data_IF_000068773124
#
_entry.id   IF_000068773124
#
_cell.length_a   1.000
_cell.length_b   1.000
_cell.length_c   1.000
_cell.angle_alpha   90.00
_cell.angle_beta   90.00
_cell.angle_gamma   90.00
#
_symmetry.space_group_name_H-M   'P 1'
#
loop_
_entity.id
_entity.type
_entity.pdbx_description
1 polymer ?
#
# COMPACT_ATOMS: atom_id res chain seq x y z
N UNK A 1 22.37 -37.15 4.33
CA UNK A 1 21.31 -37.08 4.57
C UNK A 1 20.43 -36.79 6.29
N UNK A 2 20.38 -35.19 6.24
CA UNK A 2 19.99 -34.96 7.69
C UNK A 2 19.47 -33.63 7.69
N UNK A 3 17.80 -34.06 8.07
CA UNK A 3 16.79 -33.14 8.05
C UNK A 3 16.59 -32.40 9.04
N UNK A 4 16.64 -31.10 8.68
CA UNK A 4 16.57 -30.11 9.46
C UNK A 4 15.57 -29.67 10.03
N UNK A 5 14.41 -29.79 11.34
CA UNK A 5 13.31 -29.29 11.69
C UNK A 5 13.45 -28.37 12.03
N UNK A 6 12.49 -27.46 11.22
CA UNK A 6 12.15 -25.94 11.58
C UNK A 6 11.42 -25.46 12.53
N UNK A 7 12.14 -25.25 13.19
CA UNK A 7 11.38 -24.43 14.88
C UNK A 7 10.87 -23.21 14.57
N UNK A 8 9.44 -23.10 14.50
CA UNK A 8 8.34 -21.94 14.59
C UNK A 8 8.82 -21.43 16.39
N UNK A 9 9.13 -20.06 16.63
CA UNK A 9 8.95 -19.00 17.31
C UNK A 9 8.19 -17.96 17.23
N UNK A 10 6.69 -18.80 18.36
CA UNK A 10 5.44 -17.62 18.09
C UNK A 10 5.62 -16.96 19.30
N UNK A 11 5.17 -15.77 19.41
CA UNK A 11 5.38 -14.48 20.35
C UNK A 11 3.93 -14.09 20.14
N UNK A 12 3.04 -13.60 21.04
CA UNK A 12 1.87 -13.56 20.77
C UNK A 12 1.97 -11.85 20.99
N UNK A 13 1.15 -11.38 20.31
CA UNK A 13 0.97 -9.78 19.91
C UNK A 13 -0.67 -9.68 20.65
N UNK A 14 -0.21 -9.23 22.32
CA UNK A 14 -1.28 -8.51 22.93
C UNK A 14 -1.65 -7.09 22.49
N UNK A 15 -3.00 -6.88 21.39
CA UNK A 15 -3.78 -6.01 21.48
C UNK A 15 -4.43 -5.55 19.77
N UNK A 16 -5.52 -6.20 20.02
CA UNK A 16 -6.73 -5.71 19.54
C UNK A 16 -7.80 -6.61 19.51
N UNK A 17 -8.55 -6.35 20.58
CA UNK A 17 -9.93 -7.33 21.04
C UNK A 17 -10.85 -7.13 19.95
N UNK A 18 -11.23 -8.19 18.98
CA UNK A 18 -12.13 -8.53 17.99
C UNK A 18 -11.88 -10.00 17.97
N UNK A 19 -13.49 -10.53 18.83
CA UNK A 19 -13.45 -12.06 18.39
C UNK A 19 -15.23 -11.93 17.66
N UNK A 20 -14.95 -12.55 16.89
CA UNK A 20 -16.36 -13.14 16.52
C UNK A 20 -15.85 -14.84 15.92
N UNK A 21 -16.47 -15.61 16.84
CA UNK A 21 -16.31 -17.05 16.93
C UNK A 21 -17.55 -17.63 15.59
N UNK A 22 -18.13 -18.74 16.14
CA UNK A 22 -17.35 -19.94 16.04
C UNK A 22 -17.73 -21.08 15.05
N UNK A 23 -17.26 -21.57 14.80
CA UNK A 23 -17.24 -22.92 13.68
C UNK A 23 -16.92 -24.13 14.72
N UNK A 24 -18.32 -24.97 15.34
CA UNK A 24 -18.40 -26.02 15.80
C UNK A 24 -17.74 -27.37 14.96
N UNK A 25 -16.91 -27.77 16.53
CA UNK A 25 -15.94 -29.12 16.32
C UNK A 25 -16.63 -30.06 16.87
N UNK A 26 -16.28 -30.80 16.28
CA UNK A 26 -17.16 -32.16 16.74
C UNK A 26 -15.74 -32.84 16.90
N UNK A 27 -16.26 -33.90 18.18
CA UNK A 27 -15.39 -35.23 18.30
C UNK A 27 -13.43 -34.87 18.82
N UNK A 28 -13.62 -34.81 20.06
CA UNK A 28 -12.52 -35.98 20.44
C UNK A 28 -12.98 -36.16 21.44
N UNK A 29 -13.12 -37.48 22.47
CA UNK A 29 -12.74 -37.98 23.65
C UNK A 29 -11.56 -37.70 24.36
N UNK A 30 -11.87 -37.77 25.87
CA UNK A 30 -11.18 -37.97 26.79
C UNK A 30 -12.15 -38.35 27.42
N UNK A 31 -12.01 -39.77 28.26
CA UNK A 31 -12.64 -40.65 29.78
C UNK A 31 -12.28 -39.83 30.96
N UNK A 32 -13.52 -39.60 31.93
CA UNK A 32 -14.37 -39.85 32.28
C UNK A 32 -14.88 -39.63 33.95
N UNK A 33 -15.83 -40.00 34.20
CA UNK A 33 -16.36 -40.22 35.65
C UNK A 33 -17.76 -40.27 35.60
N UNK A 34 -18.12 -41.61 36.07
CA UNK A 34 -19.68 -41.82 36.44
C UNK A 34 -20.64 -41.29 37.84
N UNK A 35 -20.52 -40.53 37.83
CA UNK A 35 -21.69 -41.05 38.88
C UNK A 35 -23.67 -40.48 38.72
N UNK A 36 -24.35 -41.84 38.90
CA UNK A 36 -25.27 -42.01 38.37
C UNK A 36 -26.71 -40.79 39.51
N UNK A 37 -27.72 -40.44 38.34
CA UNK A 37 -29.09 -40.58 38.66
C UNK A 37 -29.58 -39.75 39.80
N UNK A 38 -30.27 -39.00 39.67
CA UNK A 38 -31.85 -38.55 40.34
C UNK A 38 -32.37 -38.11 39.75
N UNK A 39 -33.15 -37.90 38.59
CA UNK A 39 -34.66 -37.47 38.45
C UNK A 39 -35.79 -37.99 39.84
N UNK A 40 -36.80 -37.44 40.05
CA UNK A 40 -37.93 -36.63 39.45
C UNK A 40 -38.69 -35.98 39.63
N UNK A 41 -39.64 -35.36 38.95
CA UNK A 41 -41.12 -34.54 39.63
C UNK A 41 -41.00 -32.94 39.26
N UNK A 42 -41.94 -32.59 38.45
CA UNK A 42 -42.58 -31.19 37.91
C UNK A 42 -43.79 -31.52 38.90
N UNK A 43 -44.46 -30.46 39.23
CA UNK A 43 -44.52 -29.21 38.41
C UNK A 43 -45.05 -27.89 39.16
N UNK A 44 -45.03 -26.49 38.29
CA UNK A 44 -45.91 -25.55 38.60
C UNK A 44 -45.65 -24.53 39.33
N UNK A 45 -45.86 -23.53 38.46
CA UNK A 45 -46.29 -21.82 38.95
C UNK A 45 -45.52 -21.01 40.10
N UNK A 46 -44.92 -19.84 39.12
CA UNK A 46 -44.91 -18.63 40.09
C UNK A 46 -44.59 -17.54 38.80
N UNK A 47 -45.53 -16.24 38.76
CA UNK A 47 -44.46 -15.21 38.17
C UNK A 47 -43.42 -14.38 38.45
N UNK A 48 -42.36 -13.87 37.36
CA UNK A 48 -41.22 -13.04 38.05
C UNK A 48 -41.72 -11.67 37.02
N UNK A 49 -41.96 -10.64 37.54
CA UNK A 49 -42.00 -9.14 37.41
C UNK A 49 -40.50 -9.02 37.73
N UNK A 50 -39.99 -8.29 36.40
CA UNK A 50 -38.37 -8.03 36.73
C UNK A 50 -38.15 -6.33 36.11
N UNK A 51 -38.11 -5.56 37.52
CA UNK A 51 -37.87 -4.17 37.56
C UNK A 51 -36.49 -3.53 36.71
N UNK A 52 -37.06 -2.83 36.12
CA UNK A 52 -35.61 -1.39 35.73
C UNK A 52 -34.12 -1.21 36.19
N UNK A 53 -32.91 -1.76 36.03
CA UNK A 53 -32.10 -1.07 36.71
C UNK A 53 -31.87 0.66 36.38
N UNK A 54 -31.69 1.99 37.34
CA UNK A 54 -31.54 3.05 37.36
C UNK A 54 -29.71 3.31 36.75
N UNK A 55 -30.02 4.53 36.19
CA UNK A 55 -28.07 4.63 35.77
C UNK A 55 -27.63 5.47 36.94
N UNK A 56 -25.92 4.98 37.08
CA UNK A 56 -24.77 5.88 38.00
C UNK A 56 -24.27 6.74 37.64
N UNK A 57 -23.98 8.02 38.89
CA UNK A 57 -23.33 9.37 38.09
C UNK A 57 -22.33 9.38 37.88
N UNK A 58 -21.60 10.08 37.10
CA UNK A 58 -20.50 10.78 36.79
C UNK A 58 -19.41 11.01 38.37
N UNK A 59 -18.63 11.32 38.27
CA UNK A 59 -17.30 11.64 39.37
C UNK A 59 -16.48 12.61 38.69
N UNK A 60 -16.54 13.65 39.91
CA UNK A 60 -16.24 15.55 39.83
C UNK A 60 -14.98 16.01 39.18
N UNK A 61 -14.65 17.07 38.69
CA UNK A 61 -13.53 17.85 38.35
C UNK A 61 -12.83 18.33 39.46
N UNK A 62 -11.11 18.32 39.39
CA UNK A 62 -10.92 18.78 41.01
C UNK A 62 -9.98 20.13 40.17
N UNK A 63 -9.72 21.50 40.44
CA UNK A 63 -9.08 22.71 40.03
C UNK A 63 -7.48 22.57 41.09
N UNK A 64 -6.76 22.62 40.29
CA UNK A 64 -5.80 23.24 41.18
C UNK A 64 -5.24 24.65 40.51
N UNK A 65 -5.46 25.77 40.94
CA UNK A 65 -4.47 27.21 40.97
C UNK A 65 -3.21 27.12 41.06
N UNK A 66 -2.55 28.02 41.49
CA UNK A 66 -1.32 28.49 41.85
C UNK A 66 -0.05 28.07 41.73
N UNK A 67 1.24 28.37 41.30
CA UNK A 67 2.15 29.25 41.59
C UNK A 67 3.14 29.28 40.05
N UNK A 68 4.13 30.77 40.32
CA UNK A 68 5.12 30.88 39.93
C UNK A 68 5.89 30.78 38.20
N UNK A 69 5.08 32.18 37.62
CA UNK A 69 6.44 32.99 36.60
C UNK A 69 7.70 32.54 36.71
N UNK A 70 8.54 31.90 36.11
CA UNK A 70 10.25 32.48 35.80
C UNK A 70 10.34 33.28 34.35
N UNK A 71 10.90 34.48 34.73
CA UNK A 71 10.96 35.19 33.19
C UNK A 71 12.67 34.04 32.63
N UNK A 72 11.98 33.68 31.53
CA UNK A 72 13.55 33.66 30.67
C UNK A 72 13.37 34.37 29.85
N UNK A 73 14.74 35.46 30.03
CA UNK A 73 14.76 36.89 28.76
C UNK A 73 15.69 36.36 27.80
N UNK A 74 15.58 36.27 26.53
CA UNK A 74 15.89 36.06 25.10
C UNK A 74 15.96 37.02 25.04
N UNK A 75 17.43 37.65 24.86
CA UNK A 75 17.96 39.01 24.48
C UNK A 75 17.60 38.67 22.66
N UNK A 76 16.74 40.49 22.41
CA UNK A 76 16.60 39.95 21.02
C UNK A 76 17.73 40.77 20.01
N UNK A 77 18.16 39.87 19.11
CA UNK A 77 19.35 40.16 18.46
C UNK A 77 18.40 40.77 17.02
N UNK A 78 18.89 42.78 17.20
CA UNK A 78 18.28 42.96 16.13
C UNK A 78 19.19 42.68 14.56
N UNK A 79 18.73 42.48 14.08
CA UNK A 79 19.02 42.11 12.28
C UNK A 79 19.78 43.06 11.45
N UNK A 80 21.38 42.94 11.60
CA UNK A 80 21.85 44.45 10.78
C UNK A 80 21.69 44.64 9.47
N UNK A 81 22.01 45.59 8.72
CA UNK A 81 21.37 46.05 7.53
C UNK A 81 22.06 45.27 6.55
N UNK A 82 21.96 44.84 5.60
CA UNK A 82 22.45 44.41 4.27
C UNK A 82 23.50 45.45 3.81
N UNK A 83 24.91 45.12 3.05
CA UNK A 83 25.92 46.06 2.19
C UNK A 83 25.07 46.27 1.38
N UNK A 84 25.75 47.24 0.31
CA UNK A 84 25.37 48.05 -1.08
C UNK A 84 25.84 47.00 -1.80
N UNK A 85 24.76 46.98 -3.12
CA UNK A 85 24.97 46.67 -3.94
C UNK A 85 25.95 46.97 -4.98
N UNK A 86 26.86 45.79 -5.35
CA UNK A 86 27.83 46.29 -6.45
C UNK A 86 27.26 45.14 -7.62
N UNK A 87 26.85 45.75 -8.72
CA UNK A 87 26.21 45.19 -9.48
C UNK A 87 27.53 43.95 -10.39
N UNK A 88 27.37 43.04 -10.71
CA UNK A 88 27.66 42.33 -11.32
C UNK A 88 26.57 41.27 -11.99
N UNK A 89 26.93 40.93 -13.45
CA UNK A 89 25.95 40.28 -14.44
C UNK A 89 26.19 38.65 -13.67
N UNK A 90 25.12 37.93 -13.69
CA UNK A 90 25.43 36.72 -13.41
C UNK A 90 24.01 36.49 -13.93
N UNK A 91 24.30 35.00 -14.70
CA UNK A 91 23.46 34.40 -15.63
C UNK A 91 22.62 33.62 -15.00
N UNK A 92 21.30 33.85 -15.50
CA UNK A 92 19.95 33.33 -15.23
C UNK A 92 20.56 31.80 -15.24
N UNK A 93 20.32 30.91 -13.71
CA UNK A 93 20.67 29.61 -13.79
C UNK A 93 19.09 29.17 -14.04
N UNK A 94 18.96 28.43 -15.58
CA UNK A 94 17.69 27.68 -15.80
C UNK A 94 18.13 26.86 -14.94
N UNK A 95 16.80 26.17 -14.14
CA UNK A 95 16.56 25.09 -13.48
C UNK A 95 16.31 24.26 -14.18
N UNK A 96 17.23 23.39 -14.16
CA UNK A 96 17.62 21.78 -14.69
C UNK A 96 16.54 20.92 -14.82
N UNK A 97 15.44 21.31 -15.75
CA UNK A 97 14.74 19.93 -15.65
C UNK A 97 15.27 19.09 -16.04
N UNK A 98 15.79 17.85 -14.91
CA UNK A 98 16.17 16.82 -15.28
C UNK A 98 15.12 15.87 -16.08
N UNK A 99 15.60 15.90 -17.12
CA UNK A 99 15.17 14.74 -18.36
C UNK A 99 15.29 13.48 -18.20
N UNK A 100 14.22 12.58 -18.18
CA UNK A 100 14.30 10.92 -18.03
C UNK A 100 15.13 10.81 -19.04
N UNK A 101 16.28 9.82 -18.56
CA UNK A 101 16.68 8.74 -19.46
C UNK A 101 15.89 8.36 -20.40
N UNK A 102 16.20 8.13 -21.66
CA UNK A 102 14.68 7.19 -22.62
C UNK A 102 15.70 6.05 -22.27
N UNK A 103 16.58 5.21 -21.86
CA UNK A 103 16.72 4.06 -21.39
C UNK A 103 16.28 3.04 -19.80
N UNK A 104 15.68 4.39 -19.35
CA UNK A 104 14.89 4.13 -18.05
C UNK A 104 13.42 3.96 -18.49
N UNK A 105 12.90 3.98 -19.75
CA UNK A 105 11.59 4.11 -20.17
C UNK A 105 10.76 2.82 -20.06
N UNK A 106 9.88 2.18 -19.17
CA UNK A 106 9.57 0.95 -18.85
C UNK A 106 9.03 0.32 -20.74
N UNK A 107 9.34 -0.97 -20.57
CA UNK A 107 8.64 -1.70 -21.93
C UNK A 107 7.50 -2.66 -21.86
N UNK A 108 6.94 -3.01 -22.69
CA UNK A 108 5.92 -3.64 -22.08
C UNK A 108 5.89 -5.00 -22.03
N UNK A 109 5.82 -6.00 -21.53
CA UNK A 109 5.93 -7.11 -20.63
C UNK A 109 5.42 -7.91 -22.03
N UNK A 110 6.05 -8.65 -22.47
CA UNK A 110 5.28 -9.83 -23.44
C UNK A 110 5.52 -11.17 -23.30
N UNK A 111 4.78 -12.41 -22.58
CA UNK A 111 4.74 -13.88 -22.35
C UNK A 111 5.33 -14.47 -23.56
N UNK A 112 6.40 -15.27 -23.15
CA UNK A 112 6.95 -16.50 -24.66
C UNK A 112 5.72 -16.90 -25.53
N UNK A 113 4.87 -17.31 -24.64
CA UNK A 113 3.39 -17.95 -25.12
C UNK A 113 2.20 -17.24 -25.15
N UNK A 114 1.64 -16.63 -26.20
CA UNK A 114 0.22 -15.93 -26.10
C UNK A 114 -0.70 -16.38 -24.97
N UNK A 115 -0.67 -17.26 -24.52
CA UNK A 115 -1.67 -17.65 -23.69
C UNK A 115 -1.10 -17.58 -22.03
N UNK A 116 0.21 -17.73 -21.65
CA UNK A 116 0.55 -17.69 -20.86
C UNK A 116 0.06 -16.62 -19.75
N UNK A 117 -0.47 -16.97 -18.56
CA UNK A 117 -1.01 -16.26 -17.53
C UNK A 117 -0.27 -15.98 -16.27
N UNK A 118 -0.43 -14.74 -15.71
CA UNK A 118 0.75 -14.55 -14.57
C UNK A 118 0.96 -15.69 -13.81
N UNK A 119 -0.24 -16.69 -13.15
CA UNK A 119 0.15 -17.93 -12.15
C UNK A 119 0.94 -18.90 -12.40
N UNK A 120 1.03 -18.97 -14.03
CA UNK A 120 1.67 -19.82 -15.06
C UNK A 120 3.18 -19.38 -14.98
N UNK A 121 3.34 -18.24 -15.33
CA UNK A 121 4.36 -17.85 -15.36
C UNK A 121 5.69 -17.30 -13.70
N UNK A 122 4.70 -16.89 -13.03
CA UNK A 122 5.39 -16.16 -11.93
C UNK A 122 4.78 -17.08 -10.72
N UNK A 123 5.78 -18.21 -10.36
CA UNK A 123 5.43 -19.24 -8.96
C UNK A 123 5.70 -18.88 -8.14
N UNK A 124 4.92 -18.79 -7.11
CA UNK A 124 5.59 -18.91 -5.19
C UNK A 124 7.08 -19.54 -5.55
N UNK A 125 8.22 -18.34 -5.13
CA UNK A 125 9.28 -18.87 -5.24
C UNK A 125 10.37 -17.49 -3.73
N UNK A 126 11.27 -18.43 -4.38
CA UNK A 126 12.35 -17.61 -2.58
C UNK A 126 13.36 -16.26 -3.81
N UNK A 127 13.01 -15.20 -3.28
CA UNK A 127 14.27 -14.17 -3.80
C UNK A 127 15.47 -14.60 -3.46
N UNK A 128 16.48 -14.00 -4.79
CA UNK A 128 17.74 -14.57 -4.66
C UNK A 128 18.78 -14.15 -3.35
N UNK A 129 18.48 -13.07 -2.86
CA UNK A 129 19.30 -12.36 -1.77
C UNK A 129 18.91 -12.28 -0.69
N UNK A 130 17.43 -12.82 0.00
CA UNK A 130 17.05 -12.80 0.75
C UNK A 130 16.74 -13.04 1.94
N UNK A 131 16.31 -12.74 3.68
CA UNK A 131 17.37 -13.20 4.95
C UNK A 131 16.38 -12.87 5.79
N UNK A 132 15.25 -13.41 6.68
CA UNK A 132 14.26 -14.41 6.08
C UNK A 132 13.92 -14.26 4.54
N UNK A 133 13.22 -15.37 3.82
CA UNK A 133 13.24 -15.47 2.82
C UNK A 133 11.46 -14.83 2.15
N UNK A 134 11.04 -13.86 2.53
CA UNK A 134 9.96 -13.67 1.77
C UNK A 134 9.49 -14.26 0.66
N UNK A 135 8.20 -14.98 0.38
CA UNK A 135 7.61 -15.43 -0.99
C UNK A 135 7.69 -14.75 -2.22
N UNK A 136 7.87 -14.73 -3.12
CA UNK A 136 7.47 -14.02 -3.69
C UNK A 136 7.24 -14.20 -5.32
N UNK A 137 6.20 -13.76 -6.51
CA UNK A 137 5.98 -14.29 -7.52
C UNK A 137 6.88 -14.10 -8.59
N UNK A 138 7.79 -15.35 -8.51
CA UNK A 138 9.29 -15.23 -9.48
C UNK A 138 8.75 -15.98 -10.81
N UNK A 139 9.65 -15.57 -11.75
CA UNK A 139 9.47 -15.77 -12.96
C UNK A 139 10.09 -17.27 -13.21
N UNK A 140 9.65 -18.55 -14.00
CA UNK A 140 9.99 -19.38 -13.74
C UNK A 140 11.17 -19.82 -14.82
N UNK A 141 11.20 -18.99 -15.89
CA UNK A 141 12.12 -18.76 -16.70
C UNK A 141 13.38 -17.74 -16.39
N UNK A 142 13.32 -16.75 -15.43
CA UNK A 142 14.26 -16.06 -14.78
C UNK A 142 14.67 -15.65 -13.12
N UNK A 143 14.84 -16.14 -12.14
CA UNK A 143 14.88 -16.05 -10.75
C UNK A 143 14.88 -14.50 -10.57
N UNK A 144 15.45 -14.05 -11.44
CA UNK A 144 16.23 -12.20 -11.06
C UNK A 144 14.73 -11.13 -11.57
N UNK A 145 14.03 -12.09 -12.33
CA UNK A 145 12.52 -11.38 -12.37
C UNK A 145 11.26 -11.71 -11.26
N UNK A 146 10.31 -10.84 -10.97
CA UNK A 146 9.09 -10.97 -10.07
C UNK A 146 8.38 -10.44 -10.46
N UNK A 147 7.59 -10.74 -10.37
CA UNK A 147 5.99 -9.84 -10.62
C UNK A 147 5.08 -9.36 -9.38
N UNK A 148 4.63 -8.19 -9.37
CA UNK A 148 3.82 -7.20 -8.25
C UNK A 148 2.48 -6.77 -9.22
N UNK A 149 1.36 -7.58 -8.74
CA UNK A 149 -0.04 -6.82 -9.08
C UNK A 149 -0.51 -5.36 -8.52
N UNK A 150 -0.82 -4.72 -9.22
CA UNK A 150 -1.66 -3.92 -9.25
C UNK A 150 -3.08 -3.02 -9.22
N UNK A 151 -3.73 -2.39 -8.47
CA UNK A 151 -4.73 -2.07 -9.14
C UNK A 151 -5.48 -0.48 -8.46
N UNK A 152 -6.32 -0.20 -8.74
CA UNK A 152 -7.14 1.61 -8.42
C UNK A 152 -8.64 1.27 -8.75
N UNK A 153 -9.07 1.14 -7.54
CA UNK A 153 -10.67 1.35 -7.57
C UNK A 153 -11.16 2.70 -7.44
N UNK A 154 -12.22 3.08 -8.18
CA UNK A 154 -13.41 3.67 -7.66
C UNK A 154 -14.35 4.02 -6.70
N UNK A 155 -15.15 4.09 -6.33
CA UNK A 155 -16.20 3.90 -5.79
C UNK A 155 -16.94 5.11 -6.13
N UNK A 156 -18.54 5.03 -6.92
CA UNK A 156 -18.63 6.17 -7.25
C UNK A 156 -17.83 7.05 -8.21
N UNK A 157 -17.03 6.74 -8.89
CA UNK A 157 -15.91 7.27 -10.02
C UNK A 157 -17.03 8.24 -10.79
N UNK A 158 -16.87 9.30 -11.08
CA UNK A 158 -17.49 10.94 -11.91
C UNK A 158 -18.75 11.20 -10.80
N UNK A 159 -19.31 10.38 -9.36
CA UNK A 159 -20.41 10.70 -9.25
C UNK A 159 -19.96 12.16 -7.77
N UNK A 160 -21.04 12.15 -6.77
CA UNK A 160 -20.93 13.51 -6.37
C UNK A 160 -19.73 13.32 -4.97
N UNK A 161 -19.85 11.88 -4.76
CA UNK A 161 -18.87 11.93 -3.53
C UNK A 161 -18.13 10.52 -3.91
N UNK A 162 -16.98 10.50 -4.75
CA UNK A 162 -16.14 9.39 -5.16
C UNK A 162 -15.23 9.02 -3.54
N UNK A 163 -14.85 7.90 -3.73
CA UNK A 163 -13.81 6.96 -2.77
C UNK A 163 -13.12 6.35 -3.76
N UNK A 164 -11.51 6.96 -3.77
CA UNK A 164 -10.61 5.58 -4.80
C UNK A 164 -9.72 5.12 -3.51
N UNK A 165 -9.31 3.60 -4.08
CA UNK A 165 -8.38 3.00 -3.28
C UNK A 165 -7.58 2.68 -4.08
N UNK A 166 -6.40 2.09 -3.46
CA UNK A 166 -5.15 1.51 -4.09
C UNK A 166 -4.82 0.23 -3.66
N UNK A 167 -4.25 -0.45 -4.31
CA UNK A 167 -3.91 -2.01 -3.23
C UNK A 167 -2.50 -2.02 -4.58
N UNK A 168 -1.27 -3.24 -3.64
CA UNK A 168 -0.12 -3.72 -4.12
C UNK A 168 -0.32 -5.05 -3.46
N UNK A 169 -0.80 -6.19 -4.52
CA UNK A 169 -0.27 -7.59 -4.16
C UNK A 169 1.47 -7.91 -4.42
N UNK A 170 1.96 -8.05 -3.38
CA UNK A 170 3.70 -8.46 -3.53
C UNK A 170 4.10 -9.38 -2.89
N UNK A 171 2.78 -10.44 -2.19
CA UNK A 171 3.88 -11.79 -2.02
C UNK A 171 2.35 -12.74 -2.21
N UNK A 172 2.73 -13.94 -2.59
CA UNK A 172 1.30 -15.21 -2.85
C UNK A 172 1.66 -15.58 -1.46
N UNK A 173 0.40 -16.45 -1.07
CA UNK A 173 0.20 -16.83 0.30
C UNK A 173 0.57 -18.14 0.22
N UNK A 174 0.99 -18.20 1.93
CA UNK A 174 1.87 -19.71 2.10
C UNK A 174 0.82 -20.68 3.15
N UNK A 175 1.14 -22.05 3.65
CA UNK A 175 0.61 -22.66 4.72
C UNK A 175 0.61 -22.05 6.15
N UNK A 176 1.51 -21.43 6.29
CA UNK A 176 1.32 -20.32 7.82
C UNK A 176 0.76 -19.16 7.47
N UNK A 177 0.43 -18.48 6.64
CA UNK A 177 0.08 -17.28 6.25
C UNK A 177 -0.83 -17.52 5.09
N UNK A 178 -1.70 -17.63 5.49
CA UNK A 178 -3.01 -18.18 4.42
C UNK A 178 -3.28 -16.51 3.25
N UNK A 179 -2.96 -15.38 3.58
CA UNK A 179 -3.23 -14.21 3.31
C UNK A 179 -1.86 -13.66 2.57
N UNK A 180 -2.21 -13.28 1.74
CA UNK A 180 -1.46 -12.41 0.03
C UNK A 180 -0.83 -11.54 1.19
N UNK A 181 0.86 -11.29 0.91
CA UNK A 181 1.27 -9.93 1.43
C UNK A 181 0.98 -8.83 0.26
N UNK A 182 0.10 -7.80 0.76
CA UNK A 182 -0.48 -6.28 0.22
C UNK A 182 -0.42 -5.30 1.09
N UNK A 183 -0.49 -4.32 0.44
CA UNK A 183 -1.12 -3.06 0.32
C UNK A 183 -2.15 -2.44 0.32
N UNK A 184 -3.35 -2.01 1.01
CA UNK A 184 -4.55 -1.52 0.61
C UNK A 184 -4.90 -0.42 1.16
N UNK A 185 -4.92 1.17 0.49
CA UNK A 185 -5.04 2.36 1.24
C UNK A 185 -6.00 2.95 0.44
N UNK A 186 -6.42 4.49 1.19
CA UNK A 186 -7.48 5.21 0.40
C UNK A 186 -6.35 6.08 -0.59
N UNK A 187 -6.80 6.45 -1.80
CA UNK A 187 -6.63 7.01 -2.25
C UNK A 187 -6.30 8.84 -1.58
N UNK A 188 -4.98 9.50 -1.04
CA UNK A 188 -4.94 10.69 -0.90
C UNK A 188 -6.06 11.58 -1.49
N UNK A 189 -6.41 13.09 -0.54
CA UNK A 189 -6.84 13.94 -0.99
C UNK A 189 -6.02 14.94 -2.06
N UNK A 190 -4.60 14.95 -1.96
CA UNK A 190 -3.22 15.87 -2.32
C UNK A 190 -2.38 14.72 -2.83
N UNK A 191 -2.07 15.26 -4.31
CA UNK A 191 -1.24 14.59 -4.87
C UNK A 191 0.19 14.99 -4.36
N UNK A 192 1.58 14.81 -5.13
CA UNK A 192 2.76 14.56 -4.68
C UNK A 192 3.30 16.32 -4.64
N UNK A 193 2.48 17.22 -5.31
CA UNK A 193 2.62 18.42 -4.83
C UNK A 193 2.22 19.37 -4.08
N UNK A 194 1.21 18.39 -2.82
CA UNK A 194 0.25 19.08 -2.22
C UNK A 194 -1.03 19.78 -2.79
N UNK A 195 -1.23 19.40 -3.90
CA UNK A 195 -2.53 19.71 -4.27
C UNK A 195 -3.46 19.05 -4.21
N UNK A 196 -5.00 19.42 -4.09
CA UNK A 196 -6.06 18.81 -3.99
C UNK A 196 -6.67 18.41 -5.47
N UNK A 197 -6.79 17.00 -5.22
CA UNK A 197 -7.00 16.52 -6.76
C UNK A 197 -8.69 15.07 -6.47
N UNK A 198 -9.39 15.53 -7.44
CA UNK A 198 -10.59 14.25 -7.73
C UNK A 198 -10.47 12.98 -7.27
N UNK A 199 -11.19 12.52 -6.78
CA UNK A 199 -10.93 10.81 -6.16
C UNK A 199 -11.46 10.24 -7.59
N UNK A 200 -10.61 9.27 -8.57
CA UNK A 200 -11.05 8.80 -9.89
C UNK A 200 -10.04 7.29 -9.75
N UNK A 201 -10.44 6.54 -10.42
CA UNK A 201 -10.23 4.89 -11.25
C UNK A 201 -8.31 5.48 -11.46
N UNK A 202 -8.15 6.59 -12.10
CA UNK A 202 -6.88 6.73 -12.77
C UNK A 202 -5.92 7.22 -12.07
N UNK A 203 -6.58 7.70 -11.10
CA UNK A 203 -5.93 8.62 -9.84
C UNK A 203 -4.85 7.22 -9.25
N UNK A 204 -6.13 6.61 -8.56
CA UNK A 204 -5.87 5.20 -7.94
C UNK A 204 -5.04 4.27 -8.40
N UNK A 205 -4.88 3.98 -9.87
CA UNK A 205 -4.11 2.99 -10.77
C UNK A 205 -3.02 3.67 -10.39
N UNK A 206 -2.44 4.99 -11.04
CA UNK A 206 -1.00 5.48 -10.88
C UNK A 206 -0.86 5.17 -9.98
N UNK A 207 -0.88 5.64 -8.57
CA UNK A 207 -0.78 5.70 -7.11
C UNK A 207 -0.63 4.36 -6.45
N UNK A 208 -0.78 3.60 -7.12
CA UNK A 208 -1.08 1.80 -6.45
C UNK A 208 0.59 1.55 -7.04
N UNK A 209 1.10 1.99 -8.47
CA UNK A 209 2.45 1.92 -8.79
C UNK A 209 2.87 2.51 -8.12
N UNK A 210 2.93 3.47 -7.67
CA UNK A 210 3.94 4.17 -7.26
C UNK A 210 4.13 3.57 -5.77
N UNK A 211 3.00 3.46 -5.00
CA UNK A 211 3.49 2.54 -4.01
C UNK A 211 4.70 1.56 -4.25
N UNK A 212 3.85 0.94 -5.36
CA UNK A 212 4.70 -0.19 -5.57
C UNK A 212 6.40 -0.19 -5.46
N UNK A 213 6.54 0.99 -6.03
CA UNK A 213 7.89 0.92 -6.30
C UNK A 213 8.58 1.79 -5.28
N UNK A 214 7.41 2.90 -4.53
CA UNK A 214 8.03 3.30 -3.18
C UNK A 214 8.17 2.43 -1.89
N UNK A 215 7.38 1.32 -1.79
CA UNK A 215 7.24 0.14 -0.37
C UNK A 215 8.66 -0.76 -0.03
N UNK A 216 9.35 -0.78 -0.93
CA UNK A 216 10.67 -1.40 -0.51
C UNK A 216 11.68 -1.16 -2.21
N UNK A 217 13.17 -1.46 -1.33
CA UNK A 217 14.08 -1.56 -1.89
C UNK A 217 13.77 -3.05 -2.84
N UNK A 218 13.27 -3.48 -4.16
CA UNK A 218 13.56 -4.61 -4.28
C UNK A 218 14.69 -5.08 -4.50
N UNK A 219 15.84 -4.25 -5.37
CA UNK A 219 17.04 -4.55 -5.67
C UNK A 219 17.56 -5.29 -4.61
N UNK A 220 16.77 -5.13 -3.22
CA UNK A 220 18.15 -5.92 -2.21
C UNK A 220 17.65 -7.05 -2.07
N UNK A 221 16.50 -7.65 -2.71
CA UNK A 221 15.90 -8.83 -2.62
C UNK A 221 16.97 -9.66 -3.78
N UNK A 222 17.65 -9.11 -4.40
CA UNK A 222 18.39 -9.61 -5.73
C UNK A 222 17.79 -9.87 -7.04
N UNK A 223 16.52 -9.08 -7.34
CA UNK A 223 15.43 -8.89 -8.67
C UNK A 223 16.55 -7.72 -9.13
N UNK A 224 16.59 -7.45 -10.58
CA UNK A 224 16.84 -7.03 -11.70
C UNK A 224 15.89 -6.90 -12.60
N UNK A 225 15.02 -7.58 -12.51
CA UNK A 225 13.57 -6.98 -13.00
C UNK A 225 12.16 -7.00 -12.35
N UNK A 226 11.33 -6.48 -12.66
CA UNK A 226 9.71 -5.97 -12.23
C UNK A 226 8.95 -6.07 -13.44
N UNK A 227 7.92 -7.30 -13.47
CA UNK A 227 6.72 -7.10 -13.95
C UNK A 227 5.99 -6.11 -13.06
N UNK A 228 4.61 -5.39 -13.34
CA UNK A 228 3.65 -4.65 -13.04
C UNK A 228 2.49 -5.54 -13.84
N UNK A 229 1.96 -6.12 -13.29
CA UNK A 229 0.43 -6.62 -13.53
C UNK A 229 -0.64 -6.03 -13.46
N UNK A 230 -1.33 -5.36 -14.06
CA UNK A 230 -2.31 -4.07 -14.02
C UNK A 230 -3.86 -4.45 -14.98
N UNK A 231 -4.86 -4.57 -14.72
CA UNK A 231 -6.49 -4.27 -16.03
C UNK A 231 -5.97 -2.65 -16.68
N UNK A 232 -5.21 -2.30 -16.20
CA UNK A 232 -5.11 -0.62 -16.75
C UNK A 232 -4.63 -0.09 -17.78
N UNK A 233 -5.45 -0.16 -18.73
CA UNK A 233 -4.43 -0.04 -20.17
C UNK A 233 -4.05 1.56 -20.15
N UNK A 234 -4.66 2.70 -19.20
CA UNK A 234 -4.41 4.15 -18.84
C UNK A 234 -2.51 3.51 -18.49
N UNK A 235 -2.57 3.15 -17.28
CA UNK A 235 -1.25 2.55 -17.07
C UNK A 235 -0.31 2.09 -17.98
N UNK A 236 -0.10 1.13 -18.40
CA UNK A 236 0.43 0.35 -19.12
C UNK A 236 0.69 0.95 -20.45
N UNK A 237 -0.68 2.10 -21.15
CA UNK A 237 0.46 2.28 -21.78
C UNK A 237 1.10 3.89 -21.89
N UNK A 238 0.46 4.84 -21.13
CA UNK A 238 0.60 5.49 -20.24
C UNK A 238 2.59 5.84 -20.29
N UNK A 239 2.66 4.88 -19.46
CA UNK A 239 4.19 4.10 -18.88
C UNK A 239 4.98 3.69 -20.02
N UNK A 240 4.32 3.24 -20.83
CA UNK A 240 5.41 2.81 -21.99
C UNK A 240 5.09 3.53 -23.41
N UNK A 241 4.26 3.83 -24.26
CA UNK A 241 3.97 4.47 -25.51
C UNK A 241 3.75 6.20 -25.04
N UNK A 242 2.63 6.49 -24.45
CA UNK A 242 2.89 8.22 -24.21
C UNK A 242 3.44 9.26 -23.38
N UNK A 243 4.32 8.54 -22.67
CA UNK A 243 5.42 9.10 -21.98
C UNK A 243 6.18 9.86 -22.53
N UNK A 244 6.63 9.24 -23.82
CA UNK A 244 7.77 9.70 -24.90
C UNK A 244 7.43 11.24 -25.56
N UNK A 245 6.34 11.34 -25.74
CA UNK A 245 5.30 12.50 -26.53
C UNK A 245 5.09 13.14 -25.32
N UNK A 246 4.76 12.91 -23.84
CA UNK A 246 4.30 14.06 -23.37
C UNK A 246 5.58 14.96 -22.64
N UNK A 247 6.70 13.78 -22.47
CA UNK A 247 8.50 14.51 -22.25
C UNK A 247 8.13 15.49 -22.96
N UNK A 248 8.61 15.12 -24.54
CA UNK A 248 8.62 16.09 -25.23
C UNK A 248 8.10 17.36 -25.53
N UNK A 249 6.82 17.41 -25.31
CA UNK A 249 5.87 18.56 -25.06
C UNK A 249 5.40 19.10 -23.92
N UNK A 250 6.51 19.31 -23.19
CA UNK A 250 6.61 19.88 -21.56
C UNK A 250 5.34 19.18 -21.17
N UNK A 251 5.47 18.44 -20.93
CA UNK A 251 3.88 17.64 -20.07
C UNK A 251 2.46 18.00 -20.82
N UNK A 252 2.39 18.62 -22.13
CA UNK A 252 1.15 19.01 -22.56
C UNK A 252 0.80 17.93 -23.70
N UNK A 253 -0.45 17.79 -23.80
CA UNK A 253 -1.06 16.82 -24.78
C UNK A 253 -0.89 17.85 -25.85
N UNK A 254 -1.17 16.68 -27.50
CA UNK A 254 -1.38 17.44 -28.42
C UNK A 254 -2.44 18.44 -28.87
N UNK A 255 -3.80 18.57 -27.69
CA UNK A 255 -4.17 19.45 -28.32
C UNK A 255 -3.48 21.00 -27.18
N UNK A 256 -2.46 20.90 -26.72
CA UNK A 256 -1.52 22.16 -26.36
C UNK A 256 -2.50 22.24 -24.59
N UNK A 257 -2.79 21.09 -23.71
CA UNK A 257 -3.64 20.81 -22.88
C UNK A 257 -2.66 20.27 -22.03
N UNK A 258 -2.40 20.52 -20.42
CA UNK A 258 -1.96 19.87 -19.36
C UNK A 258 -2.13 18.51 -19.58
N UNK A 259 -1.15 17.31 -19.60
CA UNK A 259 -1.48 15.86 -19.34
C UNK A 259 -2.11 15.73 -18.06
N UNK A 260 -3.47 15.15 -18.01
CA UNK A 260 -4.35 14.75 -16.48
C UNK A 260 -3.15 14.00 -15.86
N UNK A 261 -3.41 13.92 -14.69
CA UNK A 261 -2.74 13.52 -13.59
C UNK A 261 -1.20 13.29 -13.72
N UNK A 262 -0.81 14.82 -14.32
CA UNK A 262 0.62 15.24 -14.81
C UNK A 262 1.57 15.31 -13.34
N UNK A 263 1.16 14.96 -12.18
CA UNK A 263 1.82 15.21 -11.03
C UNK A 263 1.69 13.79 -10.57
N UNK A 264 0.78 12.64 -10.32
CA UNK A 264 1.36 11.32 -10.76
C UNK A 264 2.38 10.49 -11.28
N UNK A 265 1.99 11.19 -12.56
CA UNK A 265 2.96 10.78 -13.96
C UNK A 265 4.23 11.33 -13.61
N UNK A 266 4.65 12.12 -13.56
CA UNK A 266 5.93 12.84 -13.01
C UNK A 266 6.50 12.38 -11.81
N UNK A 267 6.27 12.26 -10.67
CA UNK A 267 6.52 11.38 -10.07
C UNK A 267 6.47 9.53 -9.84
N UNK A 268 5.29 9.06 -10.62
CA UNK A 268 5.76 7.66 -11.41
C UNK A 268 6.90 7.44 -12.17
N UNK A 269 7.37 8.71 -12.51
CA UNK A 269 8.87 8.36 -13.47
C UNK A 269 9.97 8.77 -13.01
N UNK A 270 10.29 9.84 -11.92
CA UNK A 270 10.63 9.52 -11.11
C UNK A 270 11.46 8.25 -10.43
N UNK A 271 10.60 7.30 -9.94
CA UNK A 271 10.59 6.22 -8.85
C UNK A 271 10.68 5.23 -10.16
N UNK A 272 10.30 5.42 -11.33
CA UNK A 272 11.47 4.35 -12.20
C UNK A 272 12.12 4.48 -12.70
N UNK A 273 13.01 6.11 -12.92
CA UNK A 273 14.55 5.70 -12.75
C UNK A 273 15.18 6.08 -11.83
N UNK A 274 14.82 6.11 -10.81
CA UNK A 274 15.39 5.62 -9.40
C UNK A 274 15.46 3.85 -9.39
N UNK A 275 14.99 3.59 -9.78
CA UNK A 275 14.79 1.91 -10.02
C UNK A 275 15.97 1.65 -11.28
N UNK A 276 15.68 2.38 -12.19
CA UNK A 276 16.84 1.71 -13.26
C UNK A 276 18.16 2.01 -12.74
N UNK A 277 18.55 3.32 -12.14
CA UNK A 277 19.69 3.56 -11.29
C UNK A 277 20.08 2.24 -10.11
N UNK A 278 19.45 1.65 -9.62
CA UNK A 278 19.63 0.61 -8.87
C UNK A 278 20.00 -0.48 -9.25
N UNK A 279 19.54 -0.77 -10.90
CA UNK A 279 19.26 -2.24 -11.59
C UNK A 279 18.27 -2.56 -11.58
N UNK A 280 17.40 -1.68 -11.63
CA UNK A 280 15.93 -2.87 -11.56
C UNK A 280 15.61 -2.54 -12.84
N UNK A 281 15.06 -3.07 -13.58
CA UNK A 281 14.50 -3.39 -15.19
C UNK A 281 13.26 -3.52 -15.03
N UNK A 282 11.71 -2.10 -15.29
CA UNK A 282 10.83 -2.10 -15.07
C UNK A 282 9.76 -2.42 -16.57
N UNK A 283 8.93 -3.35 -16.66
CA UNK A 283 8.42 -3.97 -17.47
C UNK A 283 6.84 -4.04 -16.97
N UNK A 284 5.88 -3.61 -17.95
CA UNK A 284 4.33 -3.32 -17.32
C UNK A 284 3.73 -4.60 -18.65
N UNK A 285 2.76 -5.24 -18.04
CA UNK A 285 2.08 -6.53 -18.35
C UNK A 285 0.35 -5.85 -18.08
N UNK A 286 -0.69 -5.82 -19.14
CA UNK A 286 -1.69 -5.86 -19.09
C UNK A 286 -2.23 -7.06 -19.47
N UNK A 287 -2.61 -7.13 -17.68
CA UNK A 287 -3.47 -8.30 -18.07
C UNK A 287 -5.46 -8.25 -17.81
N UNK A 288 -5.40 -9.28 -17.63
CA UNK A 288 -7.25 -8.97 -18.07
C UNK A 288 -7.50 -9.00 -16.48
N UNK A 289 -9.09 -8.43 -15.96
CA UNK A 289 -9.52 -8.09 -14.98
C UNK A 289 -9.68 -9.72 -13.77
N UNK A 290 -9.76 -10.69 -14.57
CA UNK A 290 -10.63 -11.92 -14.13
C UNK A 290 -8.97 -12.39 -13.09
N UNK A 291 -7.85 -11.77 -13.91
CA UNK A 291 -6.30 -12.46 -13.72
C UNK A 291 -6.07 -11.45 -12.65
N UNK A 292 -6.38 -10.40 -12.25
CA UNK A 292 -6.09 -9.30 -11.32
C UNK A 292 -6.96 -9.08 -10.11
N UNK A 293 -8.25 -9.97 -9.87
CA UNK A 293 -9.45 -10.32 -9.14
C UNK A 293 -8.94 -9.71 -7.74
N UNK A 294 -7.58 -10.35 -7.25
CA UNK A 294 -7.16 -10.43 -5.66
C UNK A 294 -6.93 -8.69 -5.72
N UNK A 295 -5.99 -8.32 -6.92
CA UNK A 295 -5.54 -6.66 -6.43
C UNK A 295 -7.21 -5.61 -6.49
N UNK A 296 -7.65 -5.64 -7.54
CA UNK A 296 -9.41 -5.21 -7.39
C UNK A 296 -9.78 -5.35 -5.78
N UNK A 297 -10.36 -6.32 -5.38
CA UNK A 297 -10.90 -6.25 -4.20
C UNK A 297 -9.74 -5.64 -3.50
N UNK A 298 -8.37 -5.71 -3.05
CA UNK A 298 -7.64 -5.33 -2.09
C UNK A 298 -7.95 -3.63 -2.20
N UNK A 299 -8.29 -3.04 -4.09
CA UNK A 299 -8.14 -1.26 -4.26
C UNK A 299 -9.67 -1.25 -3.87
N UNK A 300 -10.85 -1.94 -3.80
CA UNK A 300 -12.02 -1.53 -3.15
C UNK A 300 -11.93 -1.54 -1.77
N UNK A 301 -11.26 -2.51 -0.83
CA UNK A 301 -10.88 -2.83 0.57
C UNK A 301 -10.39 -1.11 0.98
N UNK A 302 -9.26 -0.95 0.32
CA UNK A 302 -8.58 0.34 0.03
C UNK A 302 -9.95 1.75 0.16
N UNK A 303 -10.51 1.73 -1.02
CA UNK A 303 -11.54 2.71 -0.82
C UNK A 303 -12.73 3.08 -0.04
N UNK A 304 -12.70 2.10 0.94
CA UNK A 304 -13.64 2.31 2.25
C UNK A 304 -12.92 2.76 3.05
N UNK A 305 -11.32 2.43 3.22
CA UNK A 305 -10.39 3.45 4.53
C UNK A 305 -10.90 4.55 4.57
N UNK A 306 -10.29 5.31 6.11
CA UNK A 306 -10.21 6.65 6.06
C UNK A 306 -9.12 7.37 5.01
N UNK A 307 -9.52 8.74 4.44
CA UNK A 307 -8.82 8.89 3.73
C UNK A 307 -7.88 9.67 3.91
N UNK A 308 -6.64 9.78 4.09
CA UNK A 308 -5.74 10.83 4.43
C UNK A 308 -5.61 12.05 3.75
N UNK A 309 -4.95 13.19 4.49
CA UNK A 309 -5.09 14.50 3.49
C UNK A 309 -3.75 14.57 2.38
N UNK A 310 -2.14 14.47 3.32
CA UNK A 310 -1.39 14.73 2.25
C UNK A 310 -1.36 13.08 1.75
N UNK A 311 -0.39 13.76 0.41
CA UNK A 311 0.06 12.35 -0.28
C UNK A 311 1.80 11.73 0.92
N UNK A 312 1.44 10.64 0.62
CA UNK A 312 2.39 9.83 2.49
C UNK A 312 2.61 8.69 1.41
N UNK A 313 3.94 8.72 2.39
CA UNK A 313 5.07 7.19 1.72
C UNK A 313 4.75 5.91 2.65
N UNK A 314 4.12 5.02 1.79
CA UNK A 314 3.99 3.77 1.92
C UNK A 314 5.21 2.80 2.43
N UNK A 315 5.74 3.01 3.65
CA UNK A 315 7.11 2.39 4.04
C UNK A 315 6.73 1.06 4.70
N UNK A 316 6.87 -0.12 4.53
CA UNK A 316 7.13 -1.29 5.06
C UNK A 316 7.87 -1.17 6.59
N UNK A 317 7.10 -1.21 7.70
CA UNK A 317 7.61 -0.82 8.97
C UNK A 317 8.82 -1.83 8.88
N UNK A 318 10.47 -1.62 9.58
CA UNK A 318 11.94 -1.74 9.21
C UNK A 318 11.59 -3.36 10.17
N UNK A 319 10.56 -3.72 10.91
CA UNK A 319 10.54 -4.42 11.84
C UNK A 319 9.34 -5.45 11.24
N UNK A 320 8.30 -5.39 10.32
CA UNK A 320 7.76 -6.76 9.23
C UNK A 320 8.26 -8.42 9.19
N UNK A 321 8.16 -9.09 9.46
CA UNK A 321 9.26 -9.86 9.72
C UNK A 321 8.59 -11.32 8.36
#
# INVERSE_FOLDING_TARGET
MERFTDAELDFPCNSCGVMIGDHLNTDTHCKGEIIRVASPSHPAWANFTFSTPTPSPSPPLMIFEGLRAFPFRYPFASPSPPPPESQAREGVQTTSTRTVSESSIPTVFVPRRGNDTPDLLFQPGSPPKASPVPRRFINQDDPTQFLIYTDGACLGNGQANPKAGCSVVFRPPTRSRQFYGRLSFALEHQGPSGETHPQTSNRAELRAVIAALRFRRWTGEGFHSLVIATDSTYVVDGSTNWVYAWMQNDWNTRAGTPVKNQDLWQCLFGEIEKAHRAGLKIQFWHVSRELNEIADMYAKEGAELNRPDSFTDLVCPQNWP
#
